data_IF_453725533969
#
_entry.id   IF_453725533969
#
_cell.length_a   1.000
_cell.length_b   1.000
_cell.length_c   1.000
_cell.angle_alpha   90.00
_cell.angle_beta   90.00
_cell.angle_gamma   90.00
#
_symmetry.space_group_name_H-M   'P 1'
#
loop_
_entity.id
_entity.type
_entity.pdbx_description
1 polymer ?
#
# COMPACT_ATOMS: atom_id res chain seq x y z
N UNK A 1 5.75 -28.44 10.40
CA UNK A 1 5.82 -27.59 9.71
C UNK A 1 5.90 -28.08 9.00
N UNK A 2 5.73 -28.28 8.91
CA UNK A 2 6.34 -27.98 8.18
C UNK A 2 6.24 -27.56 7.32
N UNK A 3 6.57 -27.82 7.13
CA UNK A 3 6.98 -26.32 5.94
C UNK A 3 5.70 -25.66 5.57
N UNK A 4 5.36 -25.27 6.18
CA UNK A 4 4.33 -24.41 5.73
C UNK A 4 4.70 -22.70 6.18
N UNK A 5 5.32 -22.26 4.79
CA UNK A 5 5.50 -20.83 4.99
C UNK A 5 4.33 -19.91 5.09
N UNK A 6 3.63 -19.21 6.16
CA UNK A 6 2.96 -18.22 5.88
C UNK A 6 3.80 -16.77 5.63
N UNK A 7 3.20 -16.35 3.96
CA UNK A 7 3.73 -15.17 3.45
C UNK A 7 3.04 -14.40 3.46
N UNK A 8 3.91 -13.15 3.89
CA UNK A 8 2.82 -11.79 4.09
C UNK A 8 2.56 -11.50 2.81
N UNK A 9 1.29 -10.87 2.83
CA UNK A 9 1.21 -10.03 1.27
C UNK A 9 1.32 -8.40 1.43
N UNK A 10 1.36 -8.02 0.43
CA UNK A 10 1.33 -6.60 0.25
C UNK A 10 0.56 -6.67 -1.08
N UNK A 11 -0.07 -5.64 -1.13
CA UNK A 11 -1.05 -4.67 -2.08
C UNK A 11 -0.33 -3.76 -2.80
N UNK A 12 -0.27 -3.81 -4.01
CA UNK A 12 0.41 -2.45 -4.58
C UNK A 12 -0.76 -1.59 -5.33
N UNK A 13 -0.80 -0.58 -4.94
CA UNK A 13 -2.24 -0.07 -6.10
C UNK A 13 -1.57 1.38 -6.51
N UNK A 14 -1.77 1.37 -7.70
CA UNK A 14 -1.50 2.61 -8.44
C UNK A 14 -2.38 2.35 -10.10
N UNK A 15 -2.31 3.57 -11.02
CA UNK A 15 -3.18 3.68 -12.57
C UNK A 15 -1.72 3.68 -13.19
N UNK A 16 -0.58 3.92 -13.01
CA UNK A 16 0.70 3.78 -13.39
C UNK A 16 0.77 2.41 -14.13
N UNK A 17 0.89 1.54 -15.13
CA UNK A 17 1.52 0.20 -14.88
C UNK A 17 2.57 0.00 -14.90
N UNK A 18 3.82 0.95 -15.56
CA UNK A 18 5.29 1.31 -14.82
C UNK A 18 5.75 1.26 -13.67
N UNK A 19 4.82 1.74 -12.74
CA UNK A 19 5.36 2.00 -11.68
C UNK A 19 5.03 0.70 -11.08
N UNK A 20 3.76 0.36 -11.13
CA UNK A 20 3.37 -1.12 -10.43
C UNK A 20 4.20 -2.45 -11.28
N UNK A 21 4.74 -2.06 -12.48
CA UNK A 21 5.29 -2.98 -12.79
C UNK A 21 6.98 -3.01 -12.12
N UNK A 22 7.85 -1.91 -11.61
CA UNK A 22 8.86 -1.75 -11.10
C UNK A 22 8.74 -2.05 -9.72
N UNK A 23 7.38 -1.80 -8.94
CA UNK A 23 7.74 -2.03 -7.39
C UNK A 23 6.88 -3.24 -7.01
N UNK A 24 6.56 -4.24 -8.41
CA UNK A 24 6.58 -5.40 -8.62
C UNK A 24 7.99 -6.23 -8.26
N UNK A 25 8.49 -5.92 -9.22
CA UNK A 25 10.09 -6.51 -9.66
C UNK A 25 10.95 -5.88 -8.17
N UNK A 26 10.61 -4.91 -7.92
CA UNK A 26 11.33 -4.68 -6.59
C UNK A 26 11.26 -5.31 -5.58
N UNK A 27 10.02 -6.42 -5.19
CA UNK A 27 9.63 -6.61 -4.00
C UNK A 27 9.80 -8.54 -4.50
N UNK A 28 10.03 -8.87 -5.54
CA UNK A 28 10.02 -10.38 -6.48
C UNK A 28 10.40 -11.15 -5.15
N UNK A 29 11.55 -10.18 -4.67
CA UNK A 29 12.79 -11.92 -3.97
C UNK A 29 12.66 -11.93 -2.97
N UNK A 30 11.95 -10.96 -2.12
CA UNK A 30 11.20 -10.47 -0.82
C UNK A 30 10.47 -12.04 0.12
N UNK A 31 9.97 -12.85 -0.77
CA UNK A 31 9.33 -13.60 0.00
C UNK A 31 8.28 -13.21 -0.01
N UNK A 32 7.41 -12.22 -0.29
CA UNK A 32 6.38 -11.69 0.04
C UNK A 32 5.27 -12.25 -1.37
N UNK A 33 4.14 -12.13 -1.19
CA UNK A 33 2.68 -12.22 -1.83
C UNK A 33 2.43 -11.29 -2.23
N UNK A 34 3.13 -10.55 -3.74
CA UNK A 34 2.64 -9.13 -4.33
C UNK A 34 1.09 -9.61 -5.09
N UNK A 35 0.73 -8.63 -5.10
CA UNK A 35 -0.77 -8.03 -5.19
C UNK A 35 -0.67 -6.63 -6.42
N UNK A 36 -1.52 -6.67 -7.13
CA UNK A 36 -1.23 -5.56 -8.04
C UNK A 36 -3.03 -4.73 -8.12
N UNK A 37 -3.74 -3.73 -7.78
CA UNK A 37 -4.64 -3.30 -8.68
C UNK A 37 -4.33 -2.26 -8.88
N UNK A 38 -5.23 -1.29 -10.29
CA UNK A 38 -4.94 -0.20 -11.03
C UNK A 38 -6.05 1.07 -10.80
N UNK A 39 -6.53 0.84 -9.48
CA UNK A 39 -7.94 1.83 -9.53
C UNK A 39 -8.37 1.31 -8.69
N UNK A 40 -9.27 2.50 -7.47
CA UNK A 40 -9.39 2.37 -6.29
C UNK A 40 -10.50 1.28 -6.03
N UNK A 41 -11.21 0.86 -6.42
CA UNK A 41 -12.11 -0.17 -6.61
C UNK A 41 -12.11 -1.72 -6.38
N UNK A 42 -11.02 -1.72 -7.87
CA UNK A 42 -10.42 -3.05 -7.22
C UNK A 42 -8.95 -3.08 -6.40
N UNK A 43 -9.14 -1.76 -5.68
CA UNK A 43 -7.91 -2.33 -4.69
C UNK A 43 -8.96 -3.00 -3.58
N UNK A 44 -9.98 -2.03 -3.59
CA UNK A 44 -10.98 -1.92 -1.91
C UNK A 44 -11.53 -3.95 -2.25
N UNK A 45 -11.38 -4.64 -3.25
CA UNK A 45 -11.78 -5.97 -3.66
C UNK A 45 -10.99 -6.87 -3.41
N UNK A 46 -9.58 -6.41 -3.48
CA UNK A 46 -8.28 -7.00 -3.97
C UNK A 46 -7.81 -7.36 -2.16
N UNK A 47 -8.14 -6.03 -1.63
CA UNK A 47 -7.95 -6.00 -0.07
C UNK A 47 -9.16 -6.87 0.82
N UNK A 48 -10.15 -7.04 0.28
CA UNK A 48 -11.20 -7.69 0.78
C UNK A 48 -11.11 -9.47 0.69
N UNK A 49 -10.89 -9.55 -0.30
CA UNK A 49 -10.40 -11.29 -0.41
C UNK A 49 -8.94 -11.41 -0.16
N UNK A 50 -7.97 -10.40 0.27
CA UNK A 50 -6.68 -11.45 -0.17
C UNK A 50 -6.58 -10.67 1.77
N UNK A 51 -7.07 -9.81 2.11
CA UNK A 51 -6.49 -9.54 3.87
C UNK A 51 -4.93 -9.17 3.78
N UNK A 52 -4.24 -8.76 2.85
CA UNK A 52 -3.42 -7.62 2.71
C UNK A 52 -2.30 -6.97 3.85
N UNK A 53 -1.58 -7.62 4.27
CA UNK A 53 -0.80 -7.09 5.63
C UNK A 53 0.00 -5.53 5.60
N UNK A 54 -0.05 -5.44 4.38
CA UNK A 54 0.90 -3.97 3.84
C UNK A 54 -0.18 -3.75 2.50
N UNK A 55 -0.11 -2.40 2.72
CA UNK A 55 -0.74 -1.52 1.18
C UNK A 55 -0.12 -0.14 1.12
N UNK A 56 0.15 -0.71 -0.31
CA UNK A 56 1.31 0.61 -1.03
C UNK A 56 0.37 1.57 -2.07
N UNK A 57 -0.54 2.35 -1.64
CA UNK A 57 -1.20 3.33 -2.07
C UNK A 57 -1.00 5.04 -2.51
N UNK A 58 -1.60 4.77 -3.83
CA UNK A 58 -1.05 5.89 -4.62
C UNK A 58 -2.75 6.89 -3.91
N UNK A 59 -2.15 7.96 -4.03
CA UNK A 59 -3.41 8.64 -3.15
C UNK A 59 -4.17 9.48 -4.76
N UNK A 60 -3.80 9.64 -5.62
CA UNK A 60 -4.61 9.86 -7.03
C UNK A 60 -5.13 8.80 -7.42
N UNK A 61 -5.86 8.61 -7.51
CA UNK A 61 -6.59 6.83 -8.38
C UNK A 61 -7.76 7.42 -9.34
N UNK A 62 -7.77 6.89 -10.14
CA UNK A 62 -9.44 6.77 -10.76
C UNK A 62 -10.10 6.11 -10.18
N UNK A 63 -11.89 6.16 -10.33
CA UNK A 63 -12.77 5.75 -10.00
C UNK A 63 -12.99 5.94 -8.58
N UNK A 64 -12.07 5.81 -7.49
CA UNK A 64 -11.92 5.83 -6.10
C UNK A 64 -10.58 6.65 -6.08
N UNK A 65 -10.77 7.91 -5.05
CA UNK A 65 -9.06 8.00 -4.65
C UNK A 65 -8.63 7.90 -3.39
N UNK A 66 -7.46 7.71 -3.44
CA UNK A 66 -6.60 6.71 -2.36
C UNK A 66 -6.99 7.30 -0.85
N UNK A 67 -7.70 8.52 -0.88
CA UNK A 67 -8.28 8.69 0.46
C UNK A 67 -9.27 7.40 1.13
N UNK A 68 -10.41 7.49 0.06
CA UNK A 68 -11.23 6.83 0.13
C UNK A 68 -11.01 5.55 0.42
N UNK A 69 -10.11 4.60 -0.45
CA UNK A 69 -9.73 3.54 -0.32
C UNK A 69 -9.00 3.32 1.28
N UNK A 70 -7.93 4.40 1.80
CA UNK A 70 -7.85 4.20 2.85
C UNK A 70 -8.72 4.19 3.89
N UNK A 71 -9.77 5.05 4.18
CA UNK A 71 -10.57 5.16 4.97
C UNK A 71 -11.68 3.95 4.91
N UNK A 72 -11.91 3.53 3.91
CA UNK A 72 -12.73 2.25 3.78
C UNK A 72 -11.77 0.79 4.50
N UNK A 73 -10.37 0.90 4.17
CA UNK A 73 -9.34 -0.59 4.64
C UNK A 73 -9.46 -0.17 6.34
N UNK A 74 -9.61 1.15 6.49
CA UNK A 74 -9.20 1.13 8.28
C UNK A 74 -10.35 1.33 8.71
N UNK A 75 -11.48 1.32 8.32
CA UNK A 75 -12.50 1.52 9.04
C UNK A 75 -12.93 0.27 10.24
N UNK A 76 -12.69 1.09 11.43
CA UNK A 76 -13.31 0.23 12.20
C UNK A 76 -11.81 -0.33 13.08
N UNK A 77 -10.74 -0.34 12.53
CA UNK A 77 -9.49 -0.62 12.51
C UNK A 77 -8.62 0.43 13.76
N UNK A 78 -7.33 -0.25 14.19
CA UNK A 78 -6.21 0.64 14.90
C UNK A 78 -5.44 1.07 13.56
N UNK A 79 -4.46 2.12 13.79
CA UNK A 79 -3.70 2.42 12.73
C UNK A 79 -2.57 1.61 12.93
N UNK A 80 -2.07 0.56 14.03
CA UNK A 80 -1.32 -0.59 13.70
C UNK A 80 -2.11 -2.07 13.71
N UNK A 81 -2.94 -2.11 13.46
CA UNK A 81 -4.14 -3.22 12.56
C UNK A 81 -3.47 -3.04 10.78
N UNK A 82 -3.87 -4.20 10.45
CA UNK A 82 -3.30 -4.60 9.18
C UNK A 82 -4.92 -4.22 8.70
N UNK A 83 -4.85 -3.82 7.16
CA UNK A 83 -3.42 -3.74 6.39
C UNK A 83 -2.78 -2.01 7.08
N UNK A 84 -1.38 -1.92 7.23
CA UNK A 84 -1.04 -1.12 7.68
C UNK A 84 -0.82 -0.55 5.92
N UNK A 85 -0.97 0.80 6.16
CA UNK A 85 -0.99 1.62 4.36
C UNK A 85 0.43 2.76 4.99
N UNK A 86 1.39 2.55 3.30
CA UNK A 86 1.89 3.55 2.43
C UNK A 86 1.37 4.13 1.05
N UNK A 87 1.13 5.65 2.32
CA UNK A 87 0.54 6.39 1.41
C UNK A 87 1.42 6.79 0.05
N UNK A 88 1.60 6.92 -1.26
CA UNK A 88 2.18 7.72 -2.18
C UNK A 88 1.76 8.90 -2.66
N UNK A 89 2.21 9.82 -3.05
CA UNK A 89 1.74 10.96 -3.73
C UNK A 89 2.70 12.24 -4.07
N UNK A 90 2.45 12.74 -5.65
CA UNK A 90 3.04 13.26 -6.25
C UNK A 90 2.78 14.58 -5.71
N UNK A 91 1.76 15.06 -4.90
CA UNK A 91 1.83 16.10 -4.31
C UNK A 91 2.06 16.41 -2.57
N UNK A 92 2.84 18.04 -2.43
CA UNK A 92 3.90 17.50 -1.61
C UNK A 92 2.68 18.19 -0.31
N UNK A 93 2.13 18.53 -0.30
CA UNK A 93 1.32 19.59 0.39
C UNK A 93 0.77 19.13 1.84
N UNK A 94 1.12 19.57 2.87
CA UNK A 94 0.97 19.71 4.14
C UNK A 94 -0.31 19.11 4.68
N UNK A 95 -1.75 19.79 3.99
CA UNK A 95 -2.85 19.77 4.14
C UNK A 95 -3.03 17.78 3.61
N UNK A 96 -2.72 17.56 2.50
CA UNK A 96 -2.53 15.80 1.96
C UNK A 96 -2.06 15.24 3.20
N UNK A 97 -0.65 15.51 3.42
CA UNK A 97 -0.32 14.47 4.73
C UNK A 97 -0.99 14.30 5.84
N UNK A 98 -1.02 15.49 6.31
CA UNK A 98 -1.95 16.07 7.82
C UNK A 98 -3.33 14.64 7.77
N UNK A 99 -4.17 14.75 6.81
CA UNK A 99 -5.53 13.92 6.59
C UNK A 99 -4.85 12.91 6.52
N UNK A 100 -3.86 12.20 5.54
CA UNK A 100 -3.18 10.57 5.66
C UNK A 100 -3.14 10.34 6.63
N UNK A 101 -2.57 11.28 7.66
CA UNK A 101 -1.82 10.73 8.88
C UNK A 101 -3.03 10.36 10.10
N UNK A 102 -3.80 11.59 9.95
CA UNK A 102 -5.49 11.51 10.35
C UNK A 102 -6.02 9.96 10.75
N UNK A 103 -6.20 9.67 9.14
CA UNK A 103 -6.50 8.07 8.68
C UNK A 103 -5.88 6.80 9.09
N UNK A 104 -4.62 7.00 9.46
CA UNK A 104 -3.71 6.18 10.43
C UNK A 104 -3.10 5.52 9.56
N UNK A 105 -2.85 6.32 8.28
CA UNK A 105 -1.42 6.06 7.18
C UNK A 105 0.02 5.91 8.09
N UNK A 106 0.23 4.59 8.01
CA UNK A 106 1.75 4.48 8.58
C UNK A 106 2.93 4.98 8.30
N UNK A 107 2.95 5.20 6.86
CA UNK A 107 4.43 6.23 6.20
C UNK A 107 3.78 6.70 4.98
N UNK A 108 4.56 7.67 4.03
CA UNK A 108 4.22 8.38 3.57
C UNK A 108 5.51 8.93 2.72
N UNK A 109 5.21 8.63 1.04
CA UNK A 109 6.18 8.59 0.59
C UNK A 109 5.46 9.69 -0.57
N UNK A 110 6.86 10.59 -1.12
CA UNK A 110 6.30 11.65 -2.09
C UNK A 110 6.80 10.99 -3.64
N UNK A 111 6.44 11.42 -4.42
CA UNK A 111 6.92 10.96 -5.95
C UNK A 111 7.79 12.30 -6.39
N UNK A 112 8.96 11.68 -7.26
CA UNK A 112 9.36 10.54 -7.10
C UNK A 112 10.08 9.99 -6.11
N UNK A 113 10.36 9.05 -5.70
CA UNK A 113 10.62 8.07 -4.79
C UNK A 113 11.62 6.87 -5.03
N UNK A 114 12.43 6.20 -4.31
CA UNK A 114 13.57 5.65 -4.51
C UNK A 114 13.10 3.75 -4.79
N UNK A 115 13.40 3.29 -5.24
CA UNK A 115 12.65 1.72 -5.01
C UNK A 115 13.18 1.16 -3.78
N UNK A 116 14.59 1.41 -3.27
CA UNK A 116 15.16 0.53 -2.74
C UNK A 116 14.22 1.30 -0.99
N UNK A 117 13.90 2.61 -1.31
CA UNK A 117 13.27 3.52 -0.09
C UNK A 117 11.60 2.64 0.14
N UNK A 118 11.33 2.17 -1.39
CA UNK A 118 10.13 1.34 -0.91
C UNK A 118 9.80 0.25 -0.56
N UNK A 119 10.56 -0.48 -0.47
CA UNK A 119 11.40 -1.96 -0.56
C UNK A 119 11.58 -2.02 1.17
N UNK A 120 12.41 -0.96 1.96
CA UNK A 120 12.69 -0.82 3.02
C UNK A 120 12.05 -0.64 4.12
N UNK A 121 10.85 0.61 3.58
CA UNK A 121 9.70 0.60 4.19
C UNK A 121 8.42 -0.74 4.42
N UNK A 122 8.36 -1.18 3.68
CA UNK A 122 7.67 -2.82 3.22
C UNK A 122 7.94 -3.69 3.71
N UNK A 123 9.50 -3.56 4.35
CA UNK A 123 10.08 -4.51 5.10
C UNK A 123 9.87 -4.34 6.92
N UNK A 124 10.17 -2.96 6.79
CA UNK A 124 9.94 -2.49 8.20
C UNK A 124 7.87 -2.14 8.89
N UNK A 125 7.40 -2.31 7.92
CA UNK A 125 6.35 -2.61 8.26
C UNK A 125 5.62 -4.04 8.59
N UNK A 126 6.05 -4.84 7.79
CA UNK A 126 6.25 -6.13 8.39
C UNK A 126 6.87 -6.79 9.55
N UNK A 127 7.87 -6.20 9.98
CA UNK A 127 8.80 -6.72 11.26
C UNK A 127 7.57 -6.73 12.26
#
# INVERSE_FOLDING_TARGET
>A
MDGEQVHKTVLLVDDDRDILTAMKSALADSGLNVLTAGDGNEAVKQADENHPDVVVLDMMLPKRSGFLVMEKLKRGRKPTDPPRIIMITGNQGVRHRAYAESLGVALYLNKPFRMDRLVESVKKLLE
#
